data_IF_272194854790
#
_entry.id   IF_272194854790
#
_cell.length_a   1.000
_cell.length_b   1.000
_cell.length_c   1.000
_cell.angle_alpha   90.00
_cell.angle_beta   90.00
_cell.angle_gamma   90.00
#
_symmetry.space_group_name_H-M   'P 1'
#
loop_
_entity.id
_entity.type
_entity.pdbx_description
1 polymer ?
#
# COMPACT_ATOMS: atom_id res chain seq x y z
N UNK A 1 -14.15 -24.93 -14.20
CA UNK A 1 -13.33 -24.54 -13.18
C UNK A 1 -12.26 -25.68 -13.67
N UNK A 2 -10.73 -26.09 -13.07
CA UNK A 2 -9.84 -26.80 -13.56
C UNK A 2 -10.01 -27.06 -11.56
N UNK A 3 -9.65 -28.26 -11.18
CA UNK A 3 -8.78 -28.63 -10.07
C UNK A 3 -7.39 -28.50 -9.30
N UNK A 4 -7.00 -28.27 -8.44
CA UNK A 4 -6.18 -27.74 -8.07
C UNK A 4 -4.74 -28.09 -8.86
N UNK A 5 -4.89 -29.83 -9.11
CA UNK A 5 -3.94 -30.57 -9.46
C UNK A 5 -3.70 -30.04 -11.04
N UNK A 6 -4.76 -29.99 -11.62
CA UNK A 6 -4.89 -29.63 -12.88
C UNK A 6 -4.24 -28.40 -13.06
N UNK A 7 -4.68 -27.61 -12.26
CA UNK A 7 -4.23 -26.17 -12.80
C UNK A 7 -2.38 -25.94 -11.75
N UNK A 8 -2.30 -26.90 -11.34
CA UNK A 8 -0.63 -26.48 -10.99
C UNK A 8 0.01 -27.14 -12.00
N UNK A 9 -0.26 -28.25 -12.71
CA UNK A 9 0.78 -28.99 -13.86
C UNK A 9 0.36 -27.94 -14.80
N UNK A 10 -0.71 -27.20 -15.04
CA UNK A 10 -0.85 -26.27 -16.24
C UNK A 10 0.30 -25.06 -15.97
N UNK A 11 -0.43 -24.96 -15.35
CA UNK A 11 1.05 -23.50 -14.89
C UNK A 11 2.41 -23.66 -14.91
N UNK A 12 2.91 -24.77 -14.31
CA UNK A 12 4.37 -25.92 -14.59
C UNK A 12 4.30 -25.87 -15.93
N UNK A 13 3.70 -26.39 -16.61
CA UNK A 13 4.06 -26.47 -18.26
C UNK A 13 3.76 -24.89 -18.82
N UNK A 14 3.85 -23.86 -18.37
CA UNK A 14 3.72 -22.35 -18.70
C UNK A 14 2.29 -22.06 -19.72
N UNK A 15 1.21 -22.77 -19.40
CA UNK A 15 0.12 -22.16 -20.07
C UNK A 15 -0.53 -21.06 -19.71
N UNK A 16 -0.36 -20.37 -18.60
CA UNK A 16 -0.81 -19.27 -17.94
C UNK A 16 0.52 -17.99 -18.16
N UNK A 17 1.17 -18.38 -18.78
CA UNK A 17 2.61 -17.66 -18.38
C UNK A 17 1.94 -16.27 -19.34
N UNK A 18 1.36 -15.90 -20.30
CA UNK A 18 0.98 -14.57 -20.98
C UNK A 18 0.11 -13.68 -19.59
N UNK A 19 -0.90 -14.55 -18.83
CA UNK A 19 -1.21 -13.93 -17.76
C UNK A 19 -0.11 -13.52 -16.70
N UNK A 20 1.07 -14.56 -16.16
CA UNK A 20 2.07 -14.06 -15.59
C UNK A 20 2.90 -12.77 -15.86
N UNK A 21 3.21 -12.81 -17.25
CA UNK A 21 3.98 -11.56 -18.04
C UNK A 21 3.03 -10.21 -17.57
N UNK A 22 1.86 -10.54 -17.91
CA UNK A 22 0.93 -9.16 -17.68
C UNK A 22 1.16 -8.52 -16.46
N UNK A 23 0.93 -9.30 -15.27
CA UNK A 23 1.48 -8.99 -13.86
C UNK A 23 2.44 -8.63 -13.70
N UNK A 24 3.82 -9.68 -14.47
CA UNK A 24 4.91 -9.29 -13.21
C UNK A 24 6.04 -8.86 -14.20
N UNK A 25 5.83 -8.36 -15.78
CA UNK A 25 6.43 -8.43 -17.08
C UNK A 25 7.24 -9.94 -17.38
N UNK A 26 8.13 -9.64 -18.61
CA UNK A 26 8.40 -10.20 -19.92
C UNK A 26 9.42 -10.84 -19.30
N UNK A 27 10.26 -10.48 -18.30
CA UNK A 27 11.94 -11.24 -17.95
C UNK A 27 11.73 -12.77 -16.95
N UNK A 28 12.44 -13.77 -18.26
CA UNK A 28 12.28 -15.27 -18.03
C UNK A 28 12.47 -15.59 -17.16
N UNK A 29 13.66 -15.15 -16.11
CA UNK A 29 13.56 -15.75 -14.82
C UNK A 29 12.39 -15.00 -13.36
N UNK A 30 12.07 -13.85 -14.33
CA UNK A 30 10.68 -13.80 -12.92
C UNK A 30 9.57 -14.81 -13.56
N UNK A 31 9.46 -15.02 -14.69
CA UNK A 31 7.78 -15.79 -15.00
C UNK A 31 8.17 -17.27 -14.39
N UNK A 32 9.56 -17.60 -14.16
CA UNK A 32 10.22 -19.11 -13.69
C UNK A 32 9.82 -18.56 -12.10
N UNK A 33 10.32 -17.77 -11.57
CA UNK A 33 9.70 -17.60 -10.51
C UNK A 33 8.39 -17.94 -9.73
N UNK A 34 7.77 -16.84 -10.81
CA UNK A 34 6.55 -16.75 -10.44
C UNK A 34 5.46 -18.12 -10.69
N UNK A 35 5.92 -19.06 -12.04
CA UNK A 35 5.50 -20.16 -12.02
C UNK A 35 5.64 -21.13 -10.48
N UNK A 36 6.91 -21.28 -10.33
CA UNK A 36 7.22 -21.62 -9.13
C UNK A 36 6.20 -21.45 -7.86
N UNK A 37 6.10 -20.27 -7.76
CA UNK A 37 5.33 -19.48 -6.78
C UNK A 37 3.78 -19.98 -6.37
N UNK A 38 3.11 -19.83 -7.84
CA UNK A 38 1.62 -19.83 -7.62
C UNK A 38 1.94 -21.77 -7.33
N UNK A 39 2.76 -22.62 -8.31
CA UNK A 39 2.36 -24.04 -8.08
C UNK A 39 2.38 -24.23 -6.47
N UNK A 40 3.44 -23.54 -5.61
CA UNK A 40 3.27 -23.59 -4.08
C UNK A 40 2.43 -23.22 -3.65
N UNK A 41 1.80 -22.12 -3.64
CA UNK A 41 0.73 -22.01 -3.34
C UNK A 41 -0.80 -22.78 -3.23
N UNK A 42 -0.91 -23.50 -4.70
CA UNK A 42 -1.65 -24.37 -4.90
C UNK A 42 -1.26 -25.78 -4.07
N UNK A 43 0.11 -25.77 -4.04
CA UNK A 43 -0.09 -27.14 -2.98
C UNK A 43 -0.15 -27.17 -1.08
N UNK A 44 0.40 -25.72 -0.97
CA UNK A 44 0.06 -25.24 0.47
C UNK A 44 -1.41 -25.27 0.32
N UNK A 45 -2.47 -24.99 -0.79
CA UNK A 45 -3.65 -25.16 -0.57
C UNK A 45 -4.59 -26.68 -0.16
N UNK A 46 -3.67 -27.35 -0.79
CA UNK A 46 -4.41 -28.73 -1.61
C UNK A 46 -3.42 -29.37 0.25
N UNK A 47 -2.79 -28.84 0.92
CA UNK A 47 -2.34 -29.68 2.29
C UNK A 47 -3.41 -29.32 3.13
N UNK A 48 -3.61 -28.17 2.95
CA UNK A 48 -4.89 -27.41 4.42
C UNK A 48 -5.98 -27.92 4.30
N UNK A 49 -6.42 -27.61 3.03
CA UNK A 49 -7.98 -27.90 2.39
C UNK A 49 -8.64 -29.24 1.77
N UNK A 50 -7.41 -30.29 1.63
CA UNK A 50 -7.77 -31.19 0.50
C UNK A 50 -7.54 -31.11 -0.89
N UNK A 51 -6.71 -32.43 -1.40
CA UNK A 51 -6.80 -31.89 -3.10
C UNK A 51 -8.07 -31.99 -3.52
N UNK A 52 -7.76 -31.88 -4.86
CA UNK A 52 -8.88 -32.05 -6.17
C UNK A 52 -9.97 -31.07 -6.06
N UNK A 53 -10.27 -30.33 -5.27
CA UNK A 53 -11.12 -28.68 -5.18
C UNK A 53 -10.90 -28.02 -6.27
N UNK A 54 -11.88 -27.78 -7.09
CA UNK A 54 -12.13 -26.62 -7.68
C UNK A 54 -11.57 -24.91 -7.29
N UNK A 55 -10.86 -24.67 -7.73
CA UNK A 55 -10.26 -23.30 -7.00
C UNK A 55 -9.64 -22.40 -8.12
N UNK A 56 -10.07 -21.39 -7.47
CA UNK A 56 -9.82 -19.77 -8.58
C UNK A 56 -8.37 -19.49 -8.24
N UNK A 57 -7.55 -18.38 -8.83
CA UNK A 57 -6.17 -17.79 -8.02
C UNK A 57 -6.71 -16.22 -8.25
N UNK A 58 -6.20 -15.62 -6.94
CA UNK A 58 -6.35 -14.30 -6.94
C UNK A 58 -4.92 -13.74 -6.80
N UNK A 59 -5.05 -12.29 -7.36
CA UNK A 59 -3.84 -11.71 -7.01
C UNK A 59 -3.70 -9.89 -6.84
N UNK A 60 -3.19 -9.61 -5.96
CA UNK A 60 -3.79 -8.38 -5.19
C UNK A 60 -2.03 -7.43 -5.14
N UNK A 61 -1.91 -6.57 -5.32
CA UNK A 61 -0.33 -6.14 -5.54
C UNK A 61 -0.25 -4.75 -4.05
N UNK A 62 0.56 -5.06 -3.70
CA UNK A 62 1.17 -3.98 -2.55
C UNK A 62 1.65 -2.48 -3.99
N UNK A 63 1.52 -1.70 -2.91
CA UNK A 63 1.76 0.13 -3.13
C UNK A 63 2.83 0.95 -2.79
N UNK A 64 3.68 1.68 -3.93
CA UNK A 64 4.08 2.19 -3.74
C UNK A 64 3.49 3.83 -3.52
N UNK A 65 3.54 4.74 -2.50
CA UNK A 65 3.77 6.04 -2.35
C UNK A 65 4.56 7.10 -2.84
N UNK A 66 3.75 7.54 -4.08
CA UNK A 66 4.62 8.97 -4.68
C UNK A 66 4.48 9.67 -4.55
N UNK A 67 3.89 10.51 -3.70
CA UNK A 67 3.60 12.26 -3.76
C UNK A 67 2.00 11.94 -2.07
N UNK A 68 1.92 12.69 -1.92
CA UNK A 68 1.04 13.30 -0.74
C UNK A 68 1.24 12.46 0.53
N UNK A 69 2.16 12.73 0.94
CA UNK A 69 2.49 12.22 2.50
C UNK A 69 1.49 13.07 3.66
N UNK A 70 0.78 11.68 4.34
CA UNK A 70 0.02 12.79 5.39
C UNK A 70 -1.46 13.72 4.71
N UNK A 71 -1.66 13.86 3.64
CA UNK A 71 -2.66 14.58 2.94
C UNK A 71 -3.96 13.83 2.74
N UNK A 72 -4.15 12.93 2.66
CA UNK A 72 -5.17 12.10 2.30
C UNK A 72 -6.50 12.09 3.68
N UNK A 73 -5.90 12.00 4.73
CA UNK A 73 -6.62 11.74 6.10
C UNK A 73 -7.17 13.64 6.08
N UNK A 74 -6.20 14.73 5.90
CA UNK A 74 -6.72 16.00 5.69
C UNK A 74 -7.72 16.21 4.45
N UNK A 75 -7.98 15.20 3.99
CA UNK A 75 -9.14 15.97 2.39
C UNK A 75 -8.41 16.36 1.37
N UNK A 76 -7.40 15.94 1.23
CA UNK A 76 -5.70 16.42 0.32
C UNK A 76 -5.43 15.39 -1.00
N UNK A 77 -4.73 15.56 -1.90
CA UNK A 77 -4.04 14.78 -2.73
C UNK A 77 -3.49 13.68 -2.03
N UNK A 78 -3.66 12.95 -3.23
CA UNK A 78 -2.50 11.26 -3.07
C UNK A 78 -2.08 10.85 -4.32
N UNK A 79 -0.62 10.14 -4.66
CA UNK A 79 -0.58 9.77 -5.70
C UNK A 79 0.53 8.50 -5.53
N UNK A 80 0.06 7.51 -6.28
CA UNK A 80 0.73 6.55 -5.72
C UNK A 80 0.84 4.81 -6.66
N UNK A 81 1.39 4.26 -6.57
CA UNK A 81 1.66 3.39 -7.77
C UNK A 81 1.72 1.67 -7.28
N UNK A 82 0.90 0.75 -8.18
CA UNK A 82 0.84 -0.51 -7.93
C UNK A 82 2.30 -0.96 -8.45
N UNK A 83 2.38 -1.75 -7.43
CA UNK A 83 3.85 -2.43 -7.74
C UNK A 83 3.74 -4.27 -8.00
N UNK A 84 4.58 -4.76 -8.47
CA UNK A 84 4.91 -6.11 -8.62
C UNK A 84 4.87 -7.27 -7.59
N UNK A 85 5.28 -6.57 -6.17
CA UNK A 85 4.85 -7.09 -5.43
C UNK A 85 3.39 -7.55 -4.74
N UNK A 86 3.04 -8.95 -4.59
CA UNK A 86 1.59 -9.03 -4.18
C UNK A 86 1.01 -10.18 -3.38
N UNK A 87 0.29 -10.28 -3.09
CA UNK A 87 -0.37 -11.64 -2.01
C UNK A 87 -1.47 -12.09 -3.64
N UNK A 88 -0.79 -13.60 -3.55
CA UNK A 88 -1.53 -14.44 -4.39
C UNK A 88 -2.19 -15.41 -3.11
N UNK A 89 -3.80 -15.50 -3.81
CA UNK A 89 -4.56 -16.26 -2.77
C UNK A 89 -4.86 -17.68 -4.43
N UNK A 90 -4.91 -18.56 -3.51
CA UNK A 90 -5.76 -19.47 -3.89
C UNK A 90 -7.03 -20.29 -3.04
N UNK A 91 -8.11 -19.84 -3.47
CA UNK A 91 -9.45 -19.96 -3.05
C UNK A 91 -10.36 -21.22 -3.76
N UNK A 92 -11.32 -21.78 -2.69
CA UNK A 92 -12.53 -22.39 -3.32
C UNK A 92 -13.51 -22.20 -2.64
N UNK A 93 -14.43 -22.28 -2.92
CA UNK A 93 -15.74 -21.93 -2.58
C UNK A 93 -16.42 -22.96 -1.67
N UNK A 94 -16.84 -22.70 -0.85
CA UNK A 94 -17.66 -24.03 0.23
C UNK A 94 -18.88 -23.31 0.63
N UNK A 95 -19.33 -23.90 0.80
CA UNK A 95 -21.14 -24.46 1.58
C UNK A 95 -22.11 -23.92 3.10
N UNK A 96 -20.78 -24.14 3.81
CA UNK A 96 -21.16 -24.42 4.89
C UNK A 96 -20.85 -22.95 5.93
N UNK A 97 -20.97 -21.91 5.63
CA UNK A 97 -20.99 -20.46 5.71
C UNK A 97 -19.77 -20.35 6.88
N UNK A 98 -18.64 -21.03 6.71
CA UNK A 98 -17.29 -20.43 7.10
C UNK A 98 -16.37 -20.06 6.21
N UNK A 99 -15.79 -18.50 6.47
CA UNK A 99 -14.61 -18.39 5.77
C UNK A 99 -13.34 -18.77 6.57
N UNK A 100 -12.32 -19.74 5.79
CA UNK A 100 -11.26 -20.14 6.37
C UNK A 100 -10.10 -19.82 5.73
N UNK A 101 -9.09 -18.85 6.12
CA UNK A 101 -8.24 -18.48 5.58
C UNK A 101 -6.45 -19.54 6.37
N UNK A 102 -6.05 -19.53 5.50
CA UNK A 102 -4.41 -19.97 6.48
C UNK A 102 -3.74 -18.82 5.53
N UNK A 103 -2.63 -18.19 6.02
CA UNK A 103 -1.46 -17.40 5.38
C UNK A 103 -0.04 -17.54 5.60
N UNK A 104 0.86 -17.85 4.67
CA UNK A 104 1.99 -18.17 4.71
C UNK A 104 2.72 -16.99 6.03
N UNK A 105 3.35 -18.22 6.63
CA UNK A 105 3.75 -17.59 7.60
C UNK A 105 3.43 -17.44 8.92
N UNK A 106 2.28 -17.98 8.77
CA UNK A 106 1.36 -17.31 10.36
C UNK A 106 1.05 -18.90 10.44
N UNK A 107 0.75 -19.35 11.89
CA UNK A 107 0.48 -20.40 12.57
C UNK A 107 -0.88 -20.87 12.60
N UNK A 108 -1.71 -19.70 13.07
CA UNK A 108 -2.92 -19.76 12.74
C UNK A 108 -3.69 -19.84 11.69
N UNK A 109 -4.54 -20.72 12.03
CA UNK A 109 -5.76 -20.38 10.46
C UNK A 109 -6.90 -19.59 11.07
N UNK A 110 -7.43 -18.18 10.24
CA UNK A 110 -8.28 -17.98 10.68
C UNK A 110 -9.58 -18.77 9.97
N UNK A 111 -10.55 -18.57 11.54
CA UNK A 111 -11.90 -19.22 10.94
C UNK A 111 -12.74 -18.21 11.29
N UNK A 112 -14.00 -17.73 10.45
CA UNK A 112 -14.94 -16.83 10.16
C UNK A 112 -16.17 -17.50 10.08
N UNK A 113 -17.11 -17.74 11.36
CA UNK A 113 -18.38 -17.91 11.09
C UNK A 113 -19.43 -16.49 10.11
N UNK A 114 -19.69 -16.29 9.35
CA UNK A 114 -20.34 -16.06 8.79
C UNK A 114 -21.86 -15.46 9.07
N UNK A 115 -22.48 -16.29 10.01
CA UNK A 115 -23.90 -16.20 10.77
C UNK A 115 -23.57 -15.05 11.78
N UNK A 116 -22.71 -14.77 12.52
CA UNK A 116 -21.99 -13.74 13.39
C UNK A 116 -21.61 -12.61 13.17
N UNK A 117 -22.88 -11.52 13.21
CA UNK A 117 -22.28 -10.24 12.86
C UNK A 117 -21.53 -8.95 13.76
N UNK A 118 -21.12 -8.34 12.74
CA UNK A 118 -20.35 -6.85 13.73
C UNK A 118 -19.38 -7.38 14.47
N UNK A 119 -18.10 -6.09 14.49
CA UNK A 119 -17.04 -6.48 15.21
C UNK A 119 -17.08 -7.62 16.61
N UNK A 120 -16.15 -8.44 16.66
CA UNK A 120 -16.20 -9.44 18.34
C UNK A 120 -14.87 -9.35 18.76
N UNK A 121 -14.90 -8.92 20.31
CA UNK A 121 -14.00 -9.32 21.18
C UNK A 121 -13.00 -9.93 20.76
N UNK A 122 -11.80 -9.48 21.15
CA UNK A 122 -10.87 -10.14 21.13
C UNK A 122 -10.15 -10.37 19.55
N UNK A 123 -10.88 -9.79 18.44
CA UNK A 123 -11.08 -9.90 16.93
C UNK A 123 -9.73 -8.59 16.79
N UNK A 124 -9.98 -7.18 17.87
CA UNK A 124 -9.44 -6.23 16.95
C UNK A 124 -8.11 -6.35 16.38
N UNK A 125 -7.38 -5.75 15.60
CA UNK A 125 -5.77 -5.73 15.05
C UNK A 125 -5.44 -7.19 14.67
N UNK A 126 -6.61 -8.25 14.35
CA UNK A 126 -6.28 -9.54 13.61
C UNK A 126 -6.63 -9.64 12.17
N UNK A 127 -6.51 -10.79 11.36
CA UNK A 127 -6.85 -10.38 10.06
C UNK A 127 -8.40 -10.90 10.44
N UNK A 128 -8.63 -11.91 11.18
CA UNK A 128 -9.73 -12.32 11.09
C UNK A 128 -11.06 -11.55 11.14
N UNK A 129 -10.47 -9.96 12.09
CA UNK A 129 -11.65 -8.98 11.84
C UNK A 129 -11.67 -8.02 10.42
N UNK A 130 -10.61 -7.86 9.55
CA UNK A 130 -10.63 -7.40 8.81
C UNK A 130 -11.19 -8.10 7.60
N UNK A 131 -11.29 -9.70 7.76
CA UNK A 131 -12.26 -10.55 6.51
C UNK A 131 -13.82 -10.37 7.37
N UNK A 132 -14.16 -10.51 8.19
CA UNK A 132 -15.17 -9.87 8.83
C UNK A 132 -15.57 -8.86 8.53
N UNK A 133 -15.31 -8.10 8.31
CA UNK A 133 -15.33 -6.62 8.01
C UNK A 133 -15.72 -6.39 6.41
N UNK A 134 -14.89 -7.21 6.23
CA UNK A 134 -14.94 -6.98 4.33
C UNK A 134 -16.42 -7.70 3.93
N UNK A 135 -16.89 -9.00 4.44
CA UNK A 135 -18.00 -9.32 4.54
C UNK A 135 -19.17 -8.51 4.75
N UNK A 136 -19.41 -7.92 5.82
CA UNK A 136 -20.04 -6.82 6.32
C UNK A 136 -20.20 -5.61 5.18
N UNK A 137 -19.36 -5.21 4.71
CA UNK A 137 -19.18 -4.56 3.90
C UNK A 137 -19.83 -4.67 2.55
N UNK A 138 -19.45 -6.30 1.97
CA UNK A 138 -20.56 -6.35 1.06
C UNK A 138 -22.29 -6.85 0.82
N UNK A 139 -21.90 -7.17 2.43
CA UNK A 139 -23.88 -6.98 2.69
C UNK A 139 -24.38 -5.63 2.76
N UNK A 140 -23.27 -5.23 3.48
CA UNK A 140 -24.02 -3.49 3.38
C UNK A 140 -24.18 -2.68 1.79
N UNK A 141 -23.48 -3.50 1.14
CA UNK A 141 -23.94 -3.14 -0.80
C UNK A 141 -24.58 -3.79 -1.34
N UNK A 142 -25.68 -4.82 -0.70
CA UNK A 142 -26.79 -5.58 -0.83
C UNK A 142 -25.79 -6.68 -1.99
N UNK A 143 -24.75 -7.76 -1.68
CA UNK A 143 -24.04 -8.57 -2.31
C UNK A 143 -24.06 -9.74 -1.93
N UNK A 144 -23.95 -10.56 -2.47
CA UNK A 144 -23.81 -12.16 -1.79
C UNK A 144 -22.82 -12.44 -0.92
N UNK A 145 -22.62 -12.93 0.10
CA UNK A 145 -21.87 -13.08 0.61
C UNK A 145 -22.29 -14.94 1.26
N UNK A 146 -21.07 -15.59 0.99
CA UNK A 146 -20.71 -16.91 1.23
C UNK A 146 -19.59 -17.46 1.70
N UNK A 147 -19.12 -18.15 2.14
CA UNK A 147 -18.35 -19.15 2.67
C UNK A 147 -17.31 -19.44 0.93
N UNK A 148 -15.74 -19.15 1.59
CA UNK A 148 -14.54 -20.31 0.94
C UNK A 148 -13.58 -20.35 1.88
N UNK A 149 -12.86 -21.31 1.48
CA UNK A 149 -11.45 -21.75 1.97
C UNK A 149 -10.13 -20.86 0.90
N UNK A 150 -9.34 -20.22 1.72
CA UNK A 150 -8.34 -20.05 0.80
C UNK A 150 -6.89 -20.24 1.60
N UNK A 151 -6.10 -20.21 0.76
CA UNK A 151 -4.40 -20.09 1.19
C UNK A 151 -3.99 -18.70 0.45
N UNK A 152 -2.85 -18.18 1.52
CA UNK A 152 -2.22 -17.01 0.85
C UNK A 152 -0.93 -16.72 0.91
N UNK A 153 -0.27 -16.15 0.23
CA UNK A 153 0.94 -16.23 -0.14
C UNK A 153 1.25 -14.44 -0.49
N UNK A 154 1.46 -14.10 0.40
CA UNK A 154 2.44 -12.22 -0.11
C UNK A 154 3.98 -12.51 0.12
N UNK A 155 4.28 -11.49 -1.18
CA UNK A 155 5.33 -11.29 -1.20
C UNK A 155 5.61 -9.57 -0.79
N UNK A 156 4.28 -9.15 -0.37
CA UNK A 156 4.18 -7.51 0.07
C UNK A 156 4.62 -7.99 1.20
N UNK A 157 5.53 -7.00 2.37
CA UNK A 157 6.50 -6.96 3.35
C UNK A 157 6.21 -6.09 4.41
N UNK A 158 5.40 -7.00 5.17
CA UNK A 158 4.69 -6.71 6.84
C UNK A 158 6.40 -5.20 6.86
N UNK A 159 4.88 -4.53 7.28
CA UNK A 159 6.07 -2.93 8.02
C UNK A 159 6.98 -2.46 7.07
N UNK A 160 7.00 -3.11 5.60
CA UNK A 160 7.47 -1.80 4.35
C UNK A 160 7.17 -0.53 4.10
N UNK A 161 6.22 -0.31 4.41
CA UNK A 161 5.64 0.49 3.53
C UNK A 161 4.67 0.68 2.24
N UNK A 162 4.53 -0.94 2.15
CA UNK A 162 3.86 -0.70 0.90
C UNK A 162 2.78 -1.64 0.99
N UNK A 163 2.05 -1.28 2.06
CA UNK A 163 0.80 -1.68 2.22
C UNK A 163 0.45 -2.71 2.31
N UNK A 164 1.02 -4.01 2.79
CA UNK A 164 0.53 -5.51 3.16
C UNK A 164 -0.63 -5.44 3.49
N UNK A 165 -1.27 -4.79 4.30
CA UNK A 165 -2.76 -4.78 4.83
C UNK A 165 -3.45 -4.89 3.54
N UNK A 166 -3.72 -3.84 2.84
CA UNK A 166 -4.31 -3.19 1.66
C UNK A 166 -4.09 -4.24 0.62
N UNK A 167 -3.05 -5.30 0.49
CA UNK A 167 -2.97 -6.49 -0.16
C UNK A 167 -3.72 -7.43 0.11
N UNK A 168 -3.51 -7.86 1.28
CA UNK A 168 -5.01 -8.92 2.05
C UNK A 168 -5.95 -8.72 1.71
N UNK A 169 -6.38 -7.61 2.44
CA UNK A 169 -7.51 -6.87 2.18
C UNK A 169 -8.44 -7.05 1.21
N UNK A 170 -7.87 -6.52 -0.11
CA UNK A 170 -8.00 -6.35 -1.78
C UNK A 170 -8.48 -7.99 -2.17
N UNK A 171 -7.33 -8.42 -1.44
CA UNK A 171 -7.17 -10.22 -2.38
C UNK A 171 -8.89 -11.10 -1.53
N UNK A 172 -8.86 -10.74 -0.23
CA UNK A 172 -10.09 -10.96 -0.10
C UNK A 172 -11.43 -10.52 -0.11
N UNK A 173 -11.29 -9.15 -0.92
CA UNK A 173 -12.72 -8.78 -1.28
C UNK A 173 -12.78 -9.38 -3.07
N UNK A 174 -11.44 -9.62 -3.49
CA UNK A 174 -11.23 -9.94 -4.77
C UNK A 174 -12.17 -11.08 -4.75
N UNK A 175 -11.61 -12.28 -3.68
CA UNK A 175 -12.06 -13.52 -4.01
C UNK A 175 -13.99 -13.74 -3.82
N UNK A 176 -14.60 -12.78 -2.87
CA UNK A 176 -15.84 -12.69 -2.59
C UNK A 176 -16.58 -11.89 -4.13
N UNK A 177 -15.85 -10.96 -4.60
CA UNK A 177 -16.49 -10.35 -5.99
C UNK A 177 -16.27 -11.34 -7.00
N UNK A 178 -15.44 -12.40 -7.44
CA UNK A 178 -15.02 -13.23 -8.01
C UNK A 178 -15.71 -14.73 -8.29
N UNK A 179 -15.79 -15.27 -6.89
CA UNK A 179 -17.01 -16.28 -6.23
C UNK A 179 -17.77 -16.41 -6.06
N UNK A 180 -18.66 -15.25 -6.23
CA UNK A 180 -19.98 -14.54 -6.15
C UNK A 180 -20.32 -14.19 -6.92
N UNK A 181 -19.61 -13.61 -7.61
CA UNK A 181 -20.29 -12.33 -9.14
C UNK A 181 -20.86 -11.19 -8.54
N UNK A 182 -20.42 -10.73 -7.82
CA UNK A 182 -20.95 -9.58 -7.17
C UNK A 182 -20.67 -8.37 -7.85
N UNK A 183 -19.97 -8.42 -9.31
CA UNK A 183 -19.76 -7.14 -9.63
C UNK A 183 -19.54 -5.71 -9.22
N UNK A 184 -18.55 -5.75 -8.01
CA UNK A 184 -18.33 -4.23 -7.37
C UNK A 184 -17.20 -3.81 -8.38
N UNK A 185 -17.15 -2.65 -9.17
CA UNK A 185 -15.84 -1.54 -9.20
C UNK A 185 -14.86 -1.73 -8.66
N UNK A 186 -13.61 -1.70 -8.70
CA UNK A 186 -12.30 -1.68 -7.91
C UNK A 186 -12.45 -0.51 -6.81
N UNK A 187 -12.86 0.48 -7.00
CA UNK A 187 -13.39 1.72 -6.29
C UNK A 187 -13.95 1.59 -4.88
N UNK A 188 -15.19 0.47 -5.06
CA UNK A 188 -16.27 0.38 -4.15
C UNK A 188 -15.85 -0.72 -3.04
N UNK A 189 -14.38 -2.06 -4.13
CA UNK A 189 -13.79 -2.70 -3.11
C UNK A 189 -13.34 -1.92 -2.51
N UNK A 190 -12.38 -1.02 -2.67
CA UNK A 190 -11.44 -0.36 -2.09
C UNK A 190 -12.76 0.10 -0.53
N UNK A 191 -13.59 0.89 -0.64
CA UNK A 191 -14.39 1.51 0.11
C UNK A 191 -14.70 0.41 1.50
N UNK A 192 -15.19 -0.82 0.51
CA UNK A 192 -15.51 -1.87 1.96
C UNK A 192 -14.16 -2.34 2.30
N UNK A 193 -12.94 -2.36 1.95
CA UNK A 193 -11.89 -2.61 2.39
C UNK A 193 -11.29 -1.58 3.83
N UNK A 194 -11.39 -0.27 3.27
CA UNK A 194 -11.07 0.51 4.11
C UNK A 194 -12.16 0.62 5.17
N UNK A 195 -13.32 0.28 5.25
CA UNK A 195 -14.46 0.52 6.39
C UNK A 195 -14.21 -1.06 7.46
N UNK A 196 -14.37 -2.39 6.59
CA UNK A 196 -13.59 -2.47 7.45
C UNK A 196 -12.23 -3.06 8.35
N UNK A 197 -10.96 -1.80 7.15
CA UNK A 197 -9.95 -1.65 8.75
C UNK A 197 -10.20 -0.67 9.53
N UNK A 198 -10.95 0.21 9.24
CA UNK A 198 -11.30 1.51 10.18
C UNK A 198 -12.50 1.14 11.48
N UNK A 199 -13.36 0.25 10.93
CA UNK A 199 -14.71 -0.33 11.62
C UNK A 199 -14.22 -1.77 12.82
N UNK A 200 -13.59 -2.43 11.71
CA UNK A 200 -13.14 -3.61 12.48
C UNK A 200 -12.10 -3.98 13.03
N UNK A 201 -10.82 -3.47 12.24
CA UNK A 201 -9.40 -3.69 12.46
C UNK A 201 -9.28 -2.39 13.59
N UNK A 202 -9.64 -1.40 13.68
CA UNK A 202 -9.73 -0.39 14.82
C UNK A 202 -8.52 0.23 14.21
N UNK A 203 -8.21 0.82 13.05
CA UNK A 203 -6.73 1.54 12.50
C UNK A 203 -7.28 2.67 11.32
N UNK A 204 -7.60 3.72 12.27
CA UNK A 204 -7.77 5.07 11.00
C UNK A 204 -7.04 5.17 10.12
N UNK A 205 -7.15 4.67 8.50
CA UNK A 205 -6.38 4.52 7.82
C UNK A 205 -7.55 5.94 6.43
N UNK A 206 -6.32 5.97 5.46
CA UNK A 206 -6.90 6.86 4.50
C UNK A 206 -7.36 5.74 3.41
N UNK A 207 -8.02 6.29 2.22
CA UNK A 207 -8.53 5.52 1.18
C UNK A 207 -7.24 4.88 -0.12
N UNK A 208 -6.51 5.73 0.09
CA UNK A 208 -5.17 5.64 -1.30
C UNK A 208 -4.86 3.97 -1.13
N UNK A 209 -4.34 3.62 -0.02
CA UNK A 209 -3.81 2.27 -0.57
C UNK A 209 -4.51 1.41 -0.79
N UNK A 210 -5.99 0.65 -0.52
CA UNK A 210 -7.03 0.07 -0.76
C UNK A 210 -7.39 0.53 -2.11
N UNK A 211 -7.48 1.91 -2.84
CA UNK A 211 -7.64 2.54 -4.03
C UNK A 211 -6.34 1.84 -5.37
N UNK A 212 -5.10 2.36 -4.59
CA UNK A 212 -4.13 1.68 -5.27
C UNK A 212 -3.88 -0.10 -6.07
N UNK A 213 -4.41 -0.40 -4.58
CA UNK A 213 -4.10 -1.74 -4.64
C UNK A 213 -5.68 -2.54 -5.41
N UNK A 214 -6.88 -1.86 -5.66
CA UNK A 214 -8.04 -2.18 -6.23
C UNK A 214 -7.20 -1.95 -7.58
N UNK A 215 -6.97 -0.74 -8.39
CA UNK A 215 -7.16 -0.31 -9.72
C UNK A 215 -5.85 -0.22 -10.56
N UNK A 216 -4.88 -0.57 -9.56
CA UNK A 216 -3.98 -0.83 -10.30
C UNK A 216 -2.92 0.41 -11.22
N UNK A 217 -1.65 0.42 -11.66
CA UNK A 217 -1.33 1.64 -12.36
C UNK A 217 -0.85 2.77 -11.36
N UNK A 218 -0.29 3.59 -11.96
CA UNK A 218 -0.61 4.82 -10.97
C UNK A 218 -1.50 5.82 -10.64
N UNK A 219 -2.15 5.98 -10.09
CA UNK A 219 -2.91 6.47 -9.54
C UNK A 219 -3.40 8.20 -8.57
N UNK A 220 -3.92 9.03 -9.07
CA UNK A 220 -3.78 10.37 -8.42
C UNK A 220 -5.09 10.59 -7.68
N UNK A 221 -5.31 10.35 -6.69
CA UNK A 221 -6.41 11.15 -5.71
C UNK A 221 -6.87 12.27 -5.22
N UNK A 222 -7.56 12.85 -5.32
CA UNK A 222 -8.41 14.22 -4.75
C UNK A 222 -9.51 13.46 -3.78
N UNK A 223 -9.13 13.47 -2.36
CA UNK A 223 -10.24 13.77 -1.09
C UNK A 223 -10.77 14.39 -1.38
N UNK A 224 -11.00 15.99 -1.41
CA UNK A 224 -12.02 16.68 -1.29
C UNK A 224 -13.29 16.41 -0.71
N UNK A 225 -14.02 15.26 -1.51
CA UNK A 225 -15.01 14.70 -1.04
C UNK A 225 -14.32 13.09 -0.45
N UNK A 226 -14.40 12.64 0.22
CA UNK A 226 -13.81 11.26 1.05
C UNK A 226 -14.73 10.30 0.70
N UNK A 227 -16.36 10.89 0.25
CA UNK A 227 -16.77 9.94 0.37
C UNK A 227 -17.02 8.96 -1.37
N UNK A 228 -16.57 10.18 -1.86
CA UNK A 228 -16.69 10.05 -3.74
C UNK A 228 -15.10 10.54 -4.06
N UNK A 229 -14.04 10.27 -3.67
CA UNK A 229 -12.54 10.65 -4.30
C UNK A 229 -12.70 10.67 -5.54
N UNK A 230 -11.99 11.76 -6.06
CA UNK A 230 -12.26 12.00 -7.81
C UNK A 230 -10.85 10.59 -7.95
N UNK A 231 -10.80 10.39 -9.09
CA UNK A 231 -9.72 9.42 -9.10
C UNK A 231 -9.06 9.79 -10.92
N UNK A 232 -7.76 9.45 -11.36
CA UNK A 232 -7.09 9.69 -12.22
C UNK A 232 -6.08 8.54 -12.19
N UNK A 233 -6.07 7.63 -13.30
CA UNK A 233 -5.20 7.01 -13.76
C UNK A 233 -4.10 7.42 -14.69
N UNK A 234 -2.81 7.20 -14.09
CA UNK A 234 -1.80 7.96 -14.96
C UNK A 234 -1.44 6.47 -15.62
N UNK A 235 -1.04 6.21 -17.13
CA UNK A 235 -0.16 5.03 -17.64
C UNK A 235 1.25 5.29 -16.92
N UNK A 236 1.62 3.37 -16.25
CA UNK A 236 2.94 3.90 -15.74
C UNK A 236 4.10 3.87 -17.06
N UNK A 237 3.95 3.93 -18.05
CA UNK A 237 4.97 3.42 -18.93
C UNK A 237 5.84 4.69 -18.97
N UNK A 238 5.47 5.95 -18.07
CA UNK A 238 6.46 7.11 -18.12
C UNK A 238 6.75 7.37 -16.32
N UNK A 239 6.48 6.60 -15.27
CA UNK A 239 7.40 6.86 -14.51
C UNK A 239 8.36 6.74 -14.26
N UNK A 240 9.25 5.98 -14.54
CA UNK A 240 10.83 5.23 -15.04
C UNK A 240 11.12 5.16 -16.49
N UNK A 241 12.01 5.95 -16.82
CA UNK A 241 12.88 6.15 -18.07
C UNK A 241 13.74 4.87 -18.06
N UNK A 242 14.21 4.51 -19.85
CA UNK A 242 14.78 3.63 -19.51
C UNK A 242 16.10 3.91 -18.80
N UNK A 243 16.69 2.65 -18.40
CA UNK A 243 17.96 2.82 -17.40
C UNK A 243 17.83 3.22 -15.93
N UNK A 244 16.32 3.65 -15.27
CA UNK A 244 15.71 4.00 -14.05
C UNK A 244 15.12 2.88 -13.37
N UNK A 245 15.40 2.44 -11.70
CA UNK A 245 14.95 1.66 -11.03
C UNK A 245 14.28 1.87 -10.17
N UNK A 246 13.17 1.58 -9.36
CA UNK A 246 12.42 2.04 -8.06
C UNK A 246 12.84 1.43 -7.61
N UNK A 247 13.61 1.37 -6.14
CA UNK A 247 13.98 0.90 -4.96
C UNK A 247 13.48 1.17 -4.17
N UNK A 248 13.07 0.08 -3.23
CA UNK A 248 12.50 0.48 -1.60
C UNK A 248 13.89 -0.44 -0.63
N UNK A 249 13.88 0.37 -0.01
CA UNK A 249 14.93 -0.26 1.02
C UNK A 249 14.19 -0.56 2.42
N UNK A 250 14.05 -1.70 3.11
CA UNK A 250 13.15 -2.46 4.49
C UNK A 250 14.72 -1.58 5.82
N UNK A 251 14.14 -0.90 6.12
CA UNK A 251 15.44 -0.34 7.32
C UNK A 251 15.33 -1.64 8.80
N UNK A 252 14.48 -2.28 8.42
CA UNK A 252 14.28 -2.58 9.94
C UNK A 252 13.89 -2.80 10.66
N UNK A 253 13.37 -1.20 11.04
CA UNK A 253 12.56 -0.47 12.10
C UNK A 253 10.97 -1.42 12.46
N UNK A 254 11.12 -0.89 13.47
CA UNK A 254 9.74 -1.76 14.00
C UNK A 254 8.34 -0.81 14.31
N UNK A 255 7.37 -0.63 13.41
CA UNK A 255 6.14 0.39 13.98
C UNK A 255 5.38 -0.07 15.45
N UNK A 256 5.68 -1.10 15.94
CA UNK A 256 5.03 -1.93 16.93
C UNK A 256 4.59 -0.82 18.44
N UNK A 257 5.73 0.42 18.43
CA UNK A 257 5.45 1.13 19.63
C UNK A 257 5.21 2.62 18.75
N UNK A 258 5.13 2.69 18.11
CA UNK A 258 4.61 3.86 16.86
C UNK A 258 3.35 4.37 16.75
N UNK A 259 2.80 3.81 17.05
CA UNK A 259 0.96 4.03 17.51
C UNK A 259 0.69 5.62 17.50
N UNK A 260 1.62 6.30 18.16
CA UNK A 260 0.81 7.51 19.10
C UNK A 260 1.49 8.37 18.25
N UNK A 261 2.75 8.66 17.37
CA UNK A 261 3.77 9.12 16.39
C UNK A 261 2.51 9.22 15.19
N UNK A 262 1.97 8.24 14.74
CA UNK A 262 1.09 8.34 13.84
C UNK A 262 -0.03 9.25 13.92
N UNK A 263 -0.96 8.45 15.09
CA UNK A 263 -2.07 9.38 15.60
C UNK A 263 -1.69 11.03 15.95
N UNK A 264 -0.51 11.47 16.16
CA UNK A 264 -0.25 12.48 16.90
C UNK A 264 -0.10 13.66 15.21
N UNK A 265 0.28 12.98 14.11
CA UNK A 265 0.52 13.61 12.69
C UNK A 265 -1.29 14.25 12.41
N UNK A 266 -2.15 13.54 12.65
CA UNK A 266 -3.40 13.58 12.22
C UNK A 266 -4.17 14.48 13.14
N UNK A 267 -3.89 14.37 14.47
CA UNK A 267 -4.77 15.12 15.23
C UNK A 267 -3.58 16.41 15.35
N UNK A 268 -2.95 16.83 15.42
CA UNK A 268 -1.54 17.93 14.77
C UNK A 268 -2.25 18.66 14.42
N UNK A 269 -2.84 18.45 13.02
CA UNK A 269 -3.30 18.94 11.58
C UNK A 269 -4.27 19.55 11.80
N UNK A 270 -5.67 18.23 12.64
CA UNK A 270 -7.15 18.56 12.99
C UNK A 270 -7.28 19.70 14.13
N UNK A 271 -6.30 20.05 14.67
CA UNK A 271 -6.27 21.09 15.85
C UNK A 271 -6.10 22.05 15.27
N UNK A 272 -5.12 22.55 14.01
CA UNK A 272 -4.97 23.62 13.12
C UNK A 272 -6.52 23.99 12.33
N UNK A 273 -7.57 23.00 11.98
CA UNK A 273 -7.92 23.26 11.17
C UNK A 273 -9.20 23.82 12.28
N UNK A 274 -9.34 22.92 13.38
CA UNK A 274 -10.15 23.28 14.54
C UNK A 274 -10.43 24.57 15.06
N UNK A 275 -9.28 24.66 15.03
CA UNK A 275 -8.59 26.69 15.56
C UNK A 275 -9.18 27.08 14.58
N UNK A 276 -9.39 27.02 13.18
CA UNK A 276 -9.95 28.18 12.52
C UNK A 276 -11.81 27.72 11.89
N UNK A 277 -11.69 27.06 13.15
CA UNK A 277 -13.27 26.43 12.87
C UNK A 277 -14.12 25.29 11.62
N UNK A 278 -13.05 24.79 11.08
CA UNK A 278 -13.08 23.41 10.29
C UNK A 278 -12.80 22.60 11.07
N UNK A 279 -12.24 21.43 10.00
CA UNK A 279 -12.69 19.73 11.02
C UNK A 279 -11.34 19.22 10.35
N UNK A 280 -11.35 19.55 8.92
CA UNK A 280 -9.90 19.31 8.69
C UNK A 280 -8.89 20.33 7.24
N UNK A 281 -7.83 20.23 7.30
CA UNK A 281 -7.26 21.31 6.74
C UNK A 281 -7.71 21.46 5.15
N UNK A 282 -8.12 20.45 4.28
CA UNK A 282 -8.67 20.64 3.19
C UNK A 282 -9.57 21.73 2.92
N UNK A 283 -10.93 22.12 3.92
CA UNK A 283 -11.70 23.35 4.35
C UNK A 283 -10.96 24.63 4.87
N UNK A 284 -9.76 24.61 4.82
CA UNK A 284 -9.26 25.99 5.48
C UNK A 284 -8.31 26.46 4.05
N UNK A 285 -8.10 27.93 3.90
CA UNK A 285 -7.57 27.99 2.57
C UNK A 285 -6.56 28.67 3.20
N UNK A 286 -5.54 28.62 2.34
CA UNK A 286 -3.45 28.54 2.84
C UNK A 286 -3.59 30.41 2.98
N UNK A 287 -4.35 31.03 2.63
CA UNK A 287 -4.67 32.50 2.95
C UNK A 287 -5.30 33.05 4.82
N UNK A 288 -5.95 31.95 4.71
CA UNK A 288 -6.70 32.09 6.41
C UNK A 288 -5.32 31.22 7.35
N UNK A 289 -5.07 30.41 6.87
CA UNK A 289 -3.93 29.84 7.59
C UNK A 289 -2.74 30.83 7.87
N UNK A 290 -2.24 31.28 7.21
CA UNK A 290 -0.99 32.00 7.36
C UNK A 290 -1.46 33.61 7.63
N UNK A 291 -2.67 33.90 7.73
CA UNK A 291 -2.76 35.43 8.30
C UNK A 291 -2.91 35.18 10.00
N UNK A 292 -3.38 33.82 10.30
CA UNK A 292 -3.42 33.45 12.04
C UNK A 292 -2.55 32.83 12.35
N UNK A 293 -1.50 32.84 11.56
CA UNK A 293 -0.15 31.88 12.05
C UNK A 293 0.33 32.90 13.61
N UNK A 294 0.26 33.35 13.60
CA UNK A 294 0.77 33.86 15.32
C UNK A 294 -0.20 33.47 16.12
N UNK A 295 -1.89 33.66 15.89
CA UNK A 295 -2.35 32.86 16.75
C UNK A 295 -2.22 31.53 16.96
N UNK A 296 -2.17 30.92 15.98
CA UNK A 296 -1.57 29.35 15.66
C UNK A 296 -0.76 28.89 16.33
N UNK A 297 0.28 29.96 16.13
CA UNK A 297 2.05 29.08 16.81
C UNK A 297 1.44 28.77 18.55
N UNK A 298 0.81 30.25 18.90
CA UNK A 298 0.73 30.22 20.19
C UNK A 298 -0.17 29.19 21.26
N UNK A 299 -1.28 29.12 20.22
CA UNK A 299 -2.31 28.08 20.58
C UNK A 299 -2.18 26.56 20.60
N UNK A 300 -1.51 26.42 19.54
CA UNK A 300 -1.25 24.87 18.81
C UNK A 300 -0.10 24.29 18.74
N UNK A 301 0.84 25.04 19.40
CA UNK A 301 2.61 25.00 18.91
C UNK A 301 2.97 24.77 17.65
N UNK A 302 4.54 24.78 17.69
CA UNK A 302 5.00 24.69 16.53
C UNK A 302 5.04 23.57 15.72
N UNK A 303 5.04 22.29 15.89
CA UNK A 303 5.02 20.68 15.53
C UNK A 303 3.87 21.27 14.55
N UNK A 304 2.46 21.86 14.93
CA UNK A 304 1.30 21.86 14.63
C UNK A 304 0.82 22.58 13.65
N UNK A 305 2.00 23.42 13.55
CA UNK A 305 1.83 24.31 12.42
C UNK A 305 2.83 24.00 11.59
N UNK A 306 3.87 23.30 11.85
CA UNK A 306 5.04 23.25 10.80
C UNK A 306 3.89 21.68 9.75
N UNK A 307 2.95 20.85 10.79
CA UNK A 307 2.45 19.77 9.74
C UNK A 307 1.80 20.53 8.95
N UNK A 308 0.71 21.31 9.15
CA UNK A 308 -0.03 22.19 8.28
C UNK A 308 0.64 22.81 7.31
N UNK A 309 2.18 23.83 7.53
CA UNK A 309 2.30 23.83 6.52
C UNK A 309 2.88 22.98 5.37
N UNK A 310 3.84 21.68 5.81
CA UNK A 310 4.03 20.36 5.25
C UNK A 310 2.47 20.33 4.67
N UNK A 311 1.30 19.84 5.18
CA UNK A 311 0.61 19.95 4.18
C UNK A 311 -0.65 20.48 3.01
N UNK A 312 0.14 21.82 3.17
CA UNK A 312 -0.01 22.86 2.13
C UNK A 312 0.24 22.46 0.72
N UNK A 313 1.92 22.26 1.22
CA UNK A 313 2.91 22.37 -0.16
C UNK A 313 2.95 21.07 -0.37
N UNK A 314 2.99 20.09 0.27
CA UNK A 314 2.40 18.20 -0.03
C UNK A 314 1.60 18.48 -1.23
N UNK A 315 0.09 18.96 -1.10
CA UNK A 315 -0.79 19.22 -2.22
C UNK A 315 -0.49 20.00 -3.35
N UNK A 316 0.20 21.06 -2.86
CA UNK A 316 0.40 21.72 -4.08
C UNK A 316 2.00 21.06 -4.76
N UNK A 317 2.53 20.51 -4.28
CA UNK A 317 3.99 19.03 -4.65
C UNK A 317 3.22 18.19 -5.54
N UNK A 318 1.90 17.05 -4.80
CA UNK A 318 1.34 16.54 -5.75
C UNK A 318 0.80 16.93 -7.07
N UNK A 319 -0.05 17.58 -6.73
CA UNK A 319 -0.39 18.34 -8.37
C UNK A 319 0.93 18.36 -9.48
N UNK A 320 1.98 18.84 -8.83
CA UNK A 320 3.04 19.03 -9.51
C UNK A 320 3.70 17.77 -9.93
N UNK A 321 3.96 17.02 -9.11
CA UNK A 321 4.27 15.17 -9.18
C UNK A 321 2.82 14.67 -10.64
N UNK A 322 1.61 14.91 -10.38
CA UNK A 322 1.02 14.19 -11.43
C UNK A 322 1.11 15.05 -12.76
N UNK A 323 1.52 16.58 -12.87
CA UNK A 323 1.36 17.04 -14.04
C UNK A 323 3.00 16.52 -14.95
N UNK A 324 3.93 16.50 -13.75
CA UNK A 324 5.21 16.10 -14.44
C UNK A 324 5.26 14.96 -14.94
N UNK A 325 4.32 13.57 -14.33
CA UNK A 325 4.34 12.37 -14.99
C UNK A 325 3.44 12.38 -15.92
N UNK A 326 2.42 13.16 -15.76
CA UNK A 326 1.73 13.02 -17.42
C UNK A 326 2.45 13.63 -18.60
N UNK A 327 3.48 14.42 -18.22
CA UNK A 327 4.12 15.30 -19.31
C UNK A 327 5.41 14.44 -19.56
N UNK A 328 5.88 13.29 -18.99
CA UNK A 328 7.01 12.43 -19.13
C UNK A 328 7.96 12.82 -19.22
N UNK A 329 7.94 14.27 -18.19
CA UNK A 329 9.35 15.00 -17.10
C UNK A 329 9.43 14.27 -15.97
N UNK A 330 10.47 13.23 -15.95
CA UNK A 330 10.70 12.49 -14.82
C UNK A 330 11.92 12.76 -14.36
N UNK A 331 12.45 14.00 -14.76
CA UNK A 331 13.97 15.16 -13.77
C UNK A 331 12.79 15.95 -13.42
N UNK A 332 11.78 16.81 -13.39
CA UNK A 332 11.14 17.43 -13.03
C UNK A 332 10.28 16.29 -11.64
N UNK A 333 9.52 15.41 -11.93
CA UNK A 333 9.04 14.66 -10.73
C UNK A 333 10.31 14.26 -10.01
N UNK A 334 11.68 14.25 -9.89
CA UNK A 334 12.51 13.54 -9.42
C UNK A 334 12.86 14.53 -8.50
N UNK A 335 12.98 15.95 -8.97
CA UNK A 335 12.81 17.28 -8.12
C UNK A 335 12.07 17.36 -7.31
N UNK A 336 10.99 17.08 -7.46
CA UNK A 336 9.73 17.41 -6.61
C UNK A 336 9.95 16.05 -5.73
N UNK A 337 10.37 14.74 -5.64
CA UNK A 337 10.40 13.47 -5.07
C UNK A 337 11.40 13.98 -3.98
N UNK A 338 12.60 14.74 -3.74
CA UNK A 338 13.43 15.38 -3.07
C UNK A 338 13.00 16.68 -2.09
N UNK A 339 12.35 17.16 -2.79
CA UNK A 339 12.01 18.38 -2.06
C UNK A 339 10.38 17.87 -1.14
N UNK A 340 9.33 16.58 -1.20
CA UNK A 340 8.68 15.66 -0.37
C UNK A 340 9.56 15.29 0.54
N UNK A 341 10.53 15.08 0.21
CA UNK A 341 11.46 14.31 1.04
C UNK A 341 12.20 14.75 2.69
N UNK A 342 12.65 16.48 1.89
CA UNK A 342 13.00 17.06 2.70
C UNK A 342 12.17 18.47 3.43
N UNK A 343 10.54 17.89 3.04
CA UNK A 343 9.76 18.49 3.89
C UNK A 343 8.96 17.70 4.57
N UNK A 344 8.92 16.00 4.62
CA UNK A 344 8.98 14.96 5.73
C UNK A 344 9.84 15.15 6.86
N UNK A 345 11.38 15.67 6.36
CA UNK A 345 12.03 15.60 7.17
C UNK A 345 11.84 16.82 8.34
N UNK A 346 11.63 18.27 7.76
CA UNK A 346 11.46 19.20 8.29
C UNK A 346 10.33 19.70 8.48
N UNK A 347 9.16 19.52 8.30
CA UNK A 347 8.03 19.97 8.65
C UNK A 347 6.95 18.79 9.10
N UNK A 348 6.88 17.66 8.13
CA UNK A 348 5.92 16.65 8.93
C UNK A 348 6.55 16.09 10.11
N UNK A 349 8.07 15.98 10.35
CA UNK A 349 8.71 15.23 11.09
C UNK A 349 8.93 13.63 11.27
N UNK A 350 8.11 13.07 10.38
CA UNK A 350 8.10 11.61 10.39
C UNK A 350 8.80 10.78 9.92
N UNK A 351 9.93 11.27 9.60
CA UNK A 351 11.49 10.50 9.40
C UNK A 351 11.83 9.61 10.37
N UNK A 352 12.04 10.29 11.92
CA UNK A 352 12.49 10.06 12.74
C UNK A 352 11.55 10.12 14.34
N UNK A 353 11.61 9.27 15.23
CA UNK A 353 11.31 9.61 16.38
C UNK A 353 12.42 10.38 17.26
N UNK A 354 11.67 11.00 17.86
CA UNK A 354 11.98 12.38 18.58
C UNK A 354 12.22 11.72 20.19
N UNK A 355 11.74 10.37 20.87
CA UNK A 355 11.54 10.01 21.72
C UNK A 355 12.93 8.39 21.88
N UNK A 356 13.39 8.07 20.73
CA UNK A 356 14.09 7.60 20.13
C UNK A 356 15.27 7.66 19.41
N UNK A 357 16.30 7.97 19.72
CA UNK A 357 17.25 8.59 19.12
C UNK A 357 18.30 7.73 18.87
N UNK A 358 17.88 6.26 19.01
CA UNK A 358 19.15 4.92 18.60
C UNK A 358 18.72 4.30 17.54
N UNK A 359 17.54 4.53 17.37
CA UNK A 359 16.89 3.70 16.20
C UNK A 359 16.18 4.81 15.03
N UNK A 360 17.19 5.28 14.38
CA UNK A 360 16.85 6.50 13.29
C UNK A 360 17.02 5.67 11.89
N UNK A 361 16.60 4.16 11.53
CA UNK A 361 17.19 3.67 10.27
C UNK A 361 17.08 4.50 9.07
N UNK A 362 15.56 5.15 9.01
CA UNK A 362 15.18 5.84 7.79
C UNK A 362 15.86 7.06 7.35
N UNK A 363 16.51 7.68 8.79
CA UNK A 363 17.54 9.10 8.46
C UNK A 363 19.15 8.65 7.57
N UNK A 364 18.82 7.22 8.37
CA UNK A 364 20.40 6.58 8.08
C UNK A 364 20.36 6.27 6.52
N UNK A 365 19.26 5.91 6.23
CA UNK A 365 19.04 4.98 4.81
C UNK A 365 18.96 6.63 3.64
N UNK A 366 18.20 7.27 4.26
CA UNK A 366 17.74 8.61 3.33
C UNK A 366 19.51 9.14 2.90
N UNK A 367 19.89 9.33 4.34
CA UNK A 367 22.50 9.83 4.38
C UNK A 367 22.58 8.67 3.51
N UNK A 368 22.97 7.48 3.47
CA UNK A 368 23.16 6.65 2.53
C UNK A 368 22.82 6.96 0.96
N UNK A 369 21.56 6.86 0.56
CA UNK A 369 20.80 7.29 -0.74
C UNK A 369 21.43 8.30 -1.08
N UNK A 370 21.90 9.62 -0.33
CA UNK A 370 22.10 10.87 -0.83
C UNK A 370 23.75 10.54 -1.18
N UNK A 371 23.93 10.32 -0.35
CA UNK A 371 25.57 9.65 -0.46
C UNK A 371 26.31 9.16 -1.65
N UNK A 372 25.25 8.56 -2.00
CA UNK A 372 25.28 7.23 -3.51
C UNK A 372 25.13 8.22 -4.62
N UNK A 373 24.03 9.15 -5.03
CA UNK A 373 22.88 8.91 -5.90
C UNK A 373 23.27 11.07 -6.02
N UNK A 374 23.22 11.74 -4.83
CA UNK A 374 23.70 13.14 -5.12
C UNK A 374 24.58 13.20 -6.40
N UNK A 375 24.39 14.20 -7.10
CA UNK A 375 24.85 14.85 -8.36
C UNK A 375 24.46 13.81 -9.79
N UNK A 376 23.64 12.50 -9.40
CA UNK A 376 23.00 11.99 -10.32
C UNK A 376 21.86 12.30 -10.62
N UNK A 377 20.88 11.49 -11.87
CA UNK A 377 19.49 12.02 -12.15
C UNK A 377 18.25 10.98 -10.95
N UNK A 378 19.34 10.25 -9.72
CA UNK A 378 18.55 9.58 -8.95
C UNK A 378 17.77 10.55 -7.64
N UNK A 379 16.87 9.96 -7.39
CA UNK A 379 15.97 10.74 -5.78
C UNK A 379 15.57 9.62 -5.05
N UNK A 380 15.15 9.93 -3.81
CA UNK A 380 14.80 9.34 -2.63
C UNK A 380 14.02 10.30 -1.64
N UNK A 381 13.11 9.66 -0.81
CA UNK A 381 12.41 9.92 0.30
C UNK A 381 12.08 8.63 0.78
N UNK A 382 11.76 9.32 2.13
CA UNK A 382 10.59 8.20 2.76
C UNK A 382 9.38 7.66 2.14
N UNK A 383 9.15 6.36 2.51
CA UNK A 383 7.98 5.78 1.96
C UNK A 383 6.73 5.43 3.21
N UNK A 384 5.93 5.63 2.81
CA UNK A 384 4.41 5.45 3.64
C UNK A 384 4.43 6.30 5.06
N UNK A 385 4.07 5.83 6.04
CA UNK A 385 3.77 6.64 6.92
C UNK A 385 4.72 7.58 7.33
N UNK A 386 5.99 6.63 7.56
CA UNK A 386 7.19 7.20 8.44
C UNK A 386 7.62 6.65 9.73
N UNK A 387 8.85 7.12 10.12
CA UNK A 387 9.07 7.36 11.75
C UNK A 387 9.77 5.89 11.87
N UNK A 388 9.75 4.77 11.24
CA UNK A 388 10.28 3.12 10.97
C UNK A 388 9.69 2.58 9.55
N UNK A 389 10.57 1.24 9.04
CA UNK A 389 9.64 0.90 7.72
C UNK A 389 10.65 1.12 6.85
N UNK A 390 10.41 1.93 5.49
CA UNK A 390 11.30 2.27 4.30
C UNK A 390 11.39 3.42 3.90
N UNK A 391 12.37 3.94 2.91
CA UNK A 391 12.73 4.83 2.32
C UNK A 391 12.08 4.10 0.92
N UNK A 392 11.63 4.99 -0.37
CA UNK A 392 11.95 4.89 -1.46
C UNK A 392 13.49 5.70 -2.12
N UNK A 393 13.68 5.11 -2.92
CA UNK A 393 14.98 5.83 -4.32
C UNK A 393 14.73 5.60 -5.64
N UNK A 394 14.71 6.43 -6.71
CA UNK A 394 15.13 5.99 -7.64
C UNK A 394 16.40 5.99 -7.94
N UNK A 395 16.45 5.14 -8.89
CA UNK A 395 18.06 5.11 -8.93
C UNK A 395 18.41 4.59 -10.69
N UNK A 396 19.45 5.54 -11.01
CA UNK A 396 19.92 5.17 -12.44
C UNK A 396 21.03 3.63 -12.11
N UNK A 397 20.71 2.87 -13.39
CA UNK A 397 21.13 1.56 -13.72
C UNK A 397 22.54 1.49 -13.73
N UNK A 398 23.02 2.49 -13.73
CA UNK A 398 24.74 2.88 -13.58
C UNK A 398 25.26 2.85 -12.31
N UNK A 399 24.11 3.22 -10.94
CA UNK A 399 24.77 3.15 -9.63
C UNK A 399 23.89 1.97 -9.41
N UNK A 400 22.70 0.90 -9.71
CA UNK A 400 22.17 0.24 -9.39
C UNK A 400 22.28 -0.93 -8.50
N UNK A 401 23.90 -1.43 -9.01
CA UNK A 401 24.36 -2.46 -8.22
C UNK A 401 25.36 -1.82 -7.12
N UNK A 402 25.60 -0.46 -6.88
CA UNK A 402 26.33 -0.11 -5.96
C UNK A 402 25.40 0.05 -4.96
N UNK A 403 24.48 0.96 -5.62
CA UNK A 403 23.33 1.56 -4.40
C UNK A 403 23.19 -0.25 -3.66
N UNK A 404 22.51 -0.89 -4.35
CA UNK A 404 22.04 -2.32 -3.81
C UNK A 404 22.83 -3.49 -2.56
N UNK A 405 24.36 -3.09 -3.03
CA UNK A 405 25.21 -3.78 -2.51
C UNK A 405 25.62 -2.75 -0.86
N UNK A 406 25.59 -1.43 -0.68
CA UNK A 406 25.71 -0.87 0.03
C UNK A 406 24.26 -0.81 1.07
N UNK A 407 23.28 -0.72 0.42
CA UNK A 407 22.02 -0.72 1.18
C UNK A 407 22.10 -1.94 1.81
N UNK A 408 22.42 -3.27 1.18
CA UNK A 408 22.18 -4.70 1.82
C UNK A 408 23.67 -4.70 2.77
N UNK A 409 24.51 -4.27 3.25
CA UNK A 409 25.57 -4.26 3.68
C UNK A 409 25.21 -3.63 4.54
N UNK A 410 24.66 -2.25 5.14
CA UNK A 410 24.20 -1.62 6.65
C UNK A 410 22.97 -2.04 6.85
N UNK A 411 22.25 -2.60 6.04
CA UNK A 411 20.53 -2.99 6.54
C UNK A 411 20.54 -4.43 6.66
N UNK A 412 21.31 -5.64 6.17
CA UNK A 412 21.71 -6.66 5.92
C UNK A 412 20.42 -7.03 4.56
N UNK A 413 21.12 -8.27 4.27
CA UNK A 413 20.52 -9.35 3.29
C UNK A 413 19.42 -9.34 2.90
N UNK A 414 18.27 -9.04 1.64
CA UNK A 414 17.25 -8.73 1.58
C UNK A 414 16.24 -7.35 1.94
N UNK A 415 17.55 -6.53 2.45
CA UNK A 415 16.95 -5.30 2.57
C UNK A 415 16.26 -3.77 1.51
N UNK A 416 17.19 -4.59 0.33
CA UNK A 416 16.72 -3.64 -1.17
C UNK A 416 15.96 -4.36 -2.17
N UNK A 417 14.59 -3.88 -2.16
CA UNK A 417 13.83 -4.66 -2.73
C UNK A 417 13.53 -3.72 -4.68
N UNK A 418 14.32 -4.11 -5.93
CA UNK A 418 13.80 -3.74 -6.80
C UNK A 418 12.39 -3.87 -7.22
N UNK A 419 11.90 -2.80 -7.29
CA UNK A 419 9.99 -2.49 -7.91
C UNK A 419 10.03 -2.82 -9.31
N UNK A 420 8.89 -3.48 -9.91
CA UNK A 420 8.39 -2.96 -10.74
C UNK A 420 7.01 -2.38 -10.87
N UNK A 421 6.43 -1.70 -11.56
CA UNK A 421 5.12 -1.39 -11.57
C UNK A 421 4.32 -2.18 -12.03
N UNK A 422 3.20 -2.28 -11.75
CA UNK A 422 1.78 -3.37 -12.50
C UNK A 422 0.90 -2.36 -12.87
N UNK A 423 0.09 -2.38 -13.93
CA UNK A 423 -0.67 -1.97 -14.65
C UNK A 423 -2.18 -1.98 -13.88
N UNK A 424 -2.20 -3.75 -13.53
CA UNK A 424 -3.20 -4.62 -13.15
C UNK A 424 -3.46 -4.50 -11.63
N UNK A 425 -4.48 -3.78 -10.61
CA UNK A 425 -4.85 -3.75 -9.91
C UNK A 425 -5.17 -5.25 -9.70
N UNK A 426 -6.18 -5.63 -8.16
CA UNK A 426 -6.49 -6.77 -7.44
C UNK A 426 -7.34 -7.60 -8.57
N UNK A 427 -7.59 -8.90 -8.97
CA UNK A 427 -7.76 -9.54 -9.88
C UNK A 427 -7.75 -10.91 -9.71
N UNK A 428 -8.81 -11.73 -10.56
CA UNK A 428 -8.67 -12.98 -10.71
C UNK A 428 -7.57 -13.45 -12.15
N UNK A 429 -6.67 -13.94 -11.43
CA UNK A 429 -6.06 -14.73 -12.57
C UNK A 429 -6.54 -15.40 -13.59
N UNK A 430 -6.49 -16.90 -12.65
CA UNK A 430 -6.99 -18.23 -12.89
C UNK A 430 -8.29 -18.56 -12.30
#
# INVERSE_FOLDING_TARGET
MANSAQLRNEIAAGKWDDKLRALYGDAAQEICRQRARYCAALEQFELYFGPGRQVQVYSAPGRAELGGNHTDHQHGYGLAAAVTLDLVAVAAHNTDGYVRVKSRGFNKLDVIDLTVEGPQEGESTHSASLIRGIAEGFRAAGKAVGGFDAYTASDVLRGSGLSSSAAFEMGMAAIWNGEYGCGLAPAELAKICQYAENTYFGKPSGLLDQLTSAVGGIIFADFADPQQPFLEKIHADGLLPPGMSLCVTDTRGSHSELTGEFAAIRQEMELIAAFLGKKVLGQVTESAFWAALPALRKACGDRAVLRAIHYFEENARTLAQRDALQAGQFDAFAALVLESGRASFALCQNVYCSTDVRHQGLSVALALSQSILQGSTGAWRMQGGGFAGTIQAYVPQSLLERYHSEIERVFGKGSCYILRLREQGAVKVI
#
